data_IF_721110943667
#
_entry.id   IF_721110943667
#
_cell.length_a   1.000
_cell.length_b   1.000
_cell.length_c   1.000
_cell.angle_alpha   90.00
_cell.angle_beta   90.00
_cell.angle_gamma   90.00
#
_symmetry.space_group_name_H-M   'P 1'
#
loop_
_entity.id
_entity.type
_entity.pdbx_description
1 polymer ?
#
# COMPACT_ATOMS: atom_id res chain seq x y z
N UNK A 1 -18.51 16.82 20.68
CA UNK A 1 -17.35 16.80 19.90
C UNK A 1 -16.08 16.70 21.45
N UNK A 2 -15.22 15.72 20.74
CA UNK A 2 -14.22 15.17 21.41
C UNK A 2 -14.59 13.62 22.07
N UNK A 3 -14.47 12.83 21.22
CA UNK A 3 -14.98 10.93 22.16
C UNK A 3 -13.78 10.20 21.49
N UNK A 4 -13.33 10.54 19.95
CA UNK A 4 -12.44 9.59 19.01
C UNK A 4 -10.91 9.98 19.29
N UNK A 5 -10.81 11.11 19.57
CA UNK A 5 -9.12 11.68 19.45
C UNK A 5 -8.38 10.98 20.36
N UNK A 6 -8.58 10.27 21.47
CA UNK A 6 -7.60 9.40 22.98
C UNK A 6 -7.37 8.60 22.86
N UNK A 7 -7.34 7.74 21.78
CA UNK A 7 -7.40 6.55 21.87
C UNK A 7 -6.21 6.01 20.96
N UNK A 8 -4.97 6.97 20.41
CA UNK A 8 -4.21 7.31 19.73
C UNK A 8 -2.81 8.21 20.17
N UNK A 9 -2.90 8.05 21.54
CA UNK A 9 -1.42 8.94 22.00
C UNK A 9 -0.63 8.16 22.89
N UNK A 10 0.43 7.99 22.33
CA UNK A 10 1.75 7.29 22.82
C UNK A 10 1.82 6.22 23.62
N UNK A 11 1.78 4.95 23.57
CA UNK A 11 2.42 4.09 24.35
C UNK A 11 3.02 3.36 23.10
N UNK A 12 4.30 3.25 23.57
CA UNK A 12 5.43 2.84 23.03
C UNK A 12 5.08 1.29 22.51
N UNK A 13 4.83 0.86 20.87
CA UNK A 13 4.44 -0.23 20.54
C UNK A 13 5.56 -1.40 20.74
N UNK A 14 6.72 -1.51 21.55
CA UNK A 14 7.87 -1.83 21.41
C UNK A 14 7.74 -3.20 21.37
N UNK A 15 6.67 -3.94 21.86
CA UNK A 15 6.37 -4.93 21.67
C UNK A 15 4.65 -6.10 21.31
N UNK A 16 4.14 -4.73 20.85
CA UNK A 16 2.74 -5.17 20.26
C UNK A 16 2.32 -5.56 19.16
N UNK A 17 3.55 -4.83 17.82
CA UNK A 17 3.68 -5.12 17.00
C UNK A 17 4.36 -6.33 16.37
N UNK A 18 3.46 -7.52 16.61
CA UNK A 18 3.50 -8.30 16.12
C UNK A 18 3.60 -8.96 14.47
N UNK A 19 4.39 -8.40 13.73
CA UNK A 19 4.54 -9.25 12.19
C UNK A 19 3.91 -10.33 11.95
N UNK A 20 2.78 -10.55 11.88
CA UNK A 20 2.48 -11.44 11.52
C UNK A 20 2.46 -11.96 10.26
N UNK A 21 3.17 -13.21 9.54
CA UNK A 21 3.23 -12.97 7.97
C UNK A 21 1.67 -12.70 6.96
N UNK A 22 1.49 -11.64 6.58
CA UNK A 22 0.64 -11.91 5.59
C UNK A 22 0.53 -13.32 4.22
N UNK A 23 1.46 -13.44 4.23
CA UNK A 23 1.45 -14.70 3.21
C UNK A 23 2.50 -15.63 4.12
N UNK A 24 2.11 -16.79 3.46
CA UNK A 24 3.33 -18.47 3.75
C UNK A 24 4.26 -18.04 2.63
N UNK A 25 5.45 -17.75 3.77
CA UNK A 25 6.61 -18.05 3.16
C UNK A 25 6.94 -19.32 2.25
N UNK A 26 6.02 -20.59 2.22
CA UNK A 26 6.70 -21.62 1.75
C UNK A 26 5.75 -21.30 0.16
N UNK A 27 5.28 -20.56 -0.17
CA UNK A 27 3.79 -20.41 -0.76
C UNK A 27 4.59 -19.41 -1.89
N UNK A 28 4.78 -18.30 -1.64
CA UNK A 28 5.55 -17.44 -2.34
C UNK A 28 5.48 -17.57 -4.40
N UNK A 29 4.65 -16.65 -4.90
CA UNK A 29 4.79 -16.60 -6.17
C UNK A 29 6.19 -16.53 -6.73
N UNK A 30 7.02 -16.81 -7.65
CA UNK A 30 8.09 -16.49 -8.38
C UNK A 30 7.79 -15.20 -9.37
N UNK A 31 8.43 -14.51 -8.90
CA UNK A 31 8.69 -13.25 -9.82
C UNK A 31 7.23 -12.13 -9.44
N UNK A 32 6.49 -12.34 -8.47
CA UNK A 32 6.17 -11.11 -7.52
C UNK A 32 6.77 -10.91 -6.56
N UNK A 33 7.94 -9.37 -6.53
CA UNK A 33 8.29 -9.04 -5.78
C UNK A 33 7.55 -8.52 -4.17
N UNK A 34 6.32 -8.40 -3.99
CA UNK A 34 5.52 -8.21 -3.26
C UNK A 34 4.67 -9.09 -2.85
N UNK A 35 4.97 -10.32 -3.27
CA UNK A 35 4.29 -11.71 -2.71
C UNK A 35 4.28 -11.51 -1.23
N UNK A 36 4.79 -10.85 -0.57
CA UNK A 36 4.13 -10.81 1.22
C UNK A 36 2.98 -10.16 1.37
N UNK A 37 2.71 -9.04 0.57
CA UNK A 37 1.80 -7.86 0.64
C UNK A 37 0.80 -8.42 -0.56
N UNK A 38 0.83 -8.97 -1.65
CA UNK A 38 -0.43 -9.34 -2.51
C UNK A 38 -1.21 -9.58 -2.33
N UNK A 39 -1.58 -10.30 -1.15
CA UNK A 39 -2.79 -10.91 -0.68
C UNK A 39 -3.77 -10.05 0.04
N UNK A 40 -3.42 -9.26 0.40
CA UNK A 40 -3.28 -8.20 1.71
C UNK A 40 -4.09 -7.06 0.53
N UNK A 41 -3.30 -6.75 -0.75
CA UNK A 41 -4.06 -5.69 -1.33
C UNK A 41 -5.01 -6.44 -2.28
N UNK A 42 -5.13 -7.79 -3.03
CA UNK A 42 -5.76 -8.17 -3.87
C UNK A 42 -7.55 -8.27 -2.79
N UNK A 43 -7.10 -8.63 -1.33
CA UNK A 43 -8.54 -8.73 -0.31
C UNK A 43 -9.13 -7.09 -0.41
N UNK A 44 -8.58 -6.43 0.03
CA UNK A 44 -8.45 -4.76 -0.33
C UNK A 44 -9.02 -4.27 -1.28
N UNK A 45 -8.75 -4.74 -2.62
CA UNK A 45 -9.02 -4.39 -3.55
C UNK A 45 -10.97 -5.11 -3.76
N UNK A 46 -10.86 -6.09 -3.57
CA UNK A 46 -11.83 -7.07 -3.32
C UNK A 46 -13.14 -6.61 -2.33
N UNK A 47 -12.72 -5.74 -1.58
CA UNK A 47 -13.51 -5.36 -0.86
C UNK A 47 -14.62 -3.85 -1.28
N UNK A 48 -13.28 -3.15 -1.50
CA UNK A 48 -13.34 -1.72 -2.78
C UNK A 48 -14.11 -1.79 -3.72
N UNK A 49 -14.79 -2.89 -4.40
CA UNK A 49 -15.09 -3.29 -5.45
C UNK A 49 -16.25 -3.69 -5.00
N UNK A 50 -16.28 -3.91 -3.59
CA UNK A 50 -18.47 -4.57 -3.52
C UNK A 50 -18.84 -3.41 -2.76
N UNK A 51 -17.55 -2.54 -2.08
CA UNK A 51 -18.37 -1.41 -1.14
C UNK A 51 -18.46 -0.43 -1.89
N UNK A 52 -17.45 -0.24 -3.15
CA UNK A 52 -17.51 0.96 -3.87
C UNK A 52 -19.06 1.09 -5.16
N UNK A 53 -19.88 2.22 -4.64
CA UNK A 53 -20.62 3.12 -5.83
C UNK A 53 -19.91 3.84 -6.66
N UNK A 54 -19.95 2.46 -8.34
CA UNK A 54 -19.47 3.05 -9.41
C UNK A 54 -19.41 4.60 -10.07
N UNK A 55 -19.11 5.56 -10.19
CA UNK A 55 -18.87 6.97 -10.49
C UNK A 55 -18.58 6.78 -11.94
N UNK A 56 -19.00 7.90 -12.92
CA UNK A 56 -18.57 8.06 -14.34
C UNK A 56 -17.24 8.35 -14.34
N UNK A 57 -16.81 9.61 -13.60
CA UNK A 57 -15.65 10.23 -13.14
C UNK A 57 -14.48 9.58 -13.14
N UNK A 58 -13.77 8.77 -13.31
CA UNK A 58 -12.53 8.32 -12.99
C UNK A 58 -10.84 8.82 -12.89
N UNK A 59 -10.34 9.05 -12.47
CA UNK A 59 -8.75 9.17 -12.62
C UNK A 59 -7.98 8.24 -11.43
N UNK A 60 -6.76 8.07 -12.89
CA UNK A 60 -6.05 7.34 -12.31
C UNK A 60 -4.43 8.00 -12.20
N UNK A 61 -4.01 7.94 -10.61
CA UNK A 61 -2.76 8.98 -10.46
C UNK A 61 -2.24 7.98 -9.43
N UNK A 62 -0.65 8.02 -9.37
CA UNK A 62 0.26 7.44 -8.76
C UNK A 62 0.63 8.34 -7.42
N UNK A 63 0.27 6.92 -6.12
CA UNK A 63 0.54 7.58 -4.99
C UNK A 63 1.73 7.41 -4.37
N UNK A 64 2.70 8.04 -3.74
CA UNK A 64 4.16 7.91 -3.38
C UNK A 64 4.42 7.60 -1.77
N UNK A 65 4.36 6.65 -1.41
CA UNK A 65 4.37 6.15 -0.02
C UNK A 65 5.91 6.16 0.40
N UNK A 66 6.33 6.70 1.78
CA UNK A 66 7.66 6.98 1.93
C UNK A 66 8.10 5.53 2.76
N UNK A 67 9.35 5.19 2.29
CA UNK A 67 9.64 3.65 2.74
C UNK A 67 10.92 3.78 3.03
N UNK A 68 11.87 3.70 3.41
CA UNK A 68 13.53 3.82 4.31
C UNK A 68 13.69 2.09 4.41
N UNK A 69 13.39 1.81 4.09
CA UNK A 69 14.16 -0.07 3.50
C UNK A 69 14.68 -0.32 2.50
N UNK A 70 14.92 -1.43 2.50
CA UNK A 70 16.01 -1.86 1.36
C UNK A 70 14.72 -2.59 0.73
N UNK A 71 14.75 -2.06 -0.50
CA UNK A 71 13.50 -3.31 -1.45
C UNK A 71 14.01 -3.06 -2.98
N UNK A 72 13.58 -4.02 -3.60
CA UNK A 72 13.76 -3.85 -5.12
C UNK A 72 12.93 -3.20 -5.60
N UNK A 73 11.34 -3.00 -5.55
CA UNK A 73 10.53 -2.15 -6.39
C UNK A 73 10.62 -1.14 -5.83
N UNK A 74 11.71 -0.22 -5.15
CA UNK A 74 11.75 0.79 -4.70
C UNK A 74 12.22 1.76 -5.56
N UNK A 75 11.45 2.74 -5.57
CA UNK A 75 12.10 3.89 -7.02
C UNK A 75 12.52 5.06 -6.50
N UNK A 76 13.89 5.31 -6.98
CA UNK A 76 14.94 6.56 -6.83
C UNK A 76 14.09 7.49 -7.29
N UNK A 77 13.86 8.52 -6.75
CA UNK A 77 13.11 10.27 -7.36
C UNK A 77 14.45 10.84 -6.96
N UNK A 78 14.80 11.52 -8.02
CA UNK A 78 16.08 12.56 -7.73
C UNK A 78 15.75 13.92 -7.53
N UNK A 79 14.58 14.22 -7.02
CA UNK A 79 13.62 15.29 -6.17
C UNK A 79 13.81 15.10 -4.71
N UNK A 80 13.63 14.08 -4.56
CA UNK A 80 13.94 13.65 -2.91
C UNK A 80 14.99 12.95 -2.28
N UNK A 81 15.50 13.55 -0.93
CA UNK A 81 16.90 13.28 -0.19
C UNK A 81 17.28 11.99 0.08
N UNK A 82 18.37 11.35 -0.13
CA UNK A 82 18.78 10.04 -0.43
C UNK A 82 18.81 9.39 0.72
N UNK A 83 18.08 8.08 0.31
CA UNK A 83 17.66 6.90 1.63
C UNK A 83 15.95 7.27 1.65
N UNK A 84 15.30 7.90 1.20
CA UNK A 84 13.89 7.72 1.11
C UNK A 84 13.18 7.56 -0.56
N UNK A 85 13.71 6.88 -0.81
CA UNK A 85 12.44 6.09 -2.19
C UNK A 85 10.65 5.82 -1.74
N UNK A 86 10.14 6.35 -2.25
CA UNK A 86 8.70 5.88 -2.15
C UNK A 86 8.22 4.66 -2.77
N UNK A 87 7.90 3.88 -2.35
CA UNK A 87 6.75 2.84 -2.99
C UNK A 87 5.74 3.61 -3.65
N UNK A 88 5.80 3.15 -4.81
CA UNK A 88 4.94 3.96 -5.74
C UNK A 88 3.52 2.78 -5.92
N UNK A 89 2.53 3.32 -5.46
CA UNK A 89 0.85 2.77 -6.01
C UNK A 89 0.39 3.27 -6.48
N UNK A 90 -0.04 2.79 -7.82
CA UNK A 90 -1.19 3.19 -9.12
C UNK A 90 -2.47 2.85 -8.46
N UNK A 91 -3.53 3.71 -8.30
CA UNK A 91 -4.69 4.11 -7.65
C UNK A 91 -5.32 4.50 -8.89
N UNK A 92 -6.53 3.88 -8.67
CA UNK A 92 -7.95 3.91 -9.66
C UNK A 92 -8.90 4.71 -8.37
N UNK A 93 -9.29 6.12 -8.79
CA UNK A 93 -10.12 7.02 -7.96
C UNK A 93 -11.32 7.46 -8.55
N UNK A 94 -12.35 7.25 -7.85
CA UNK A 94 -13.92 8.45 -8.33
C UNK A 94 -13.41 9.56 -8.36
N UNK A 95 -14.17 10.76 -8.92
CA UNK A 95 -14.14 12.33 -8.39
C UNK A 95 -13.87 12.27 -7.15
N UNK A 96 -15.13 11.66 -6.36
CA UNK A 96 -14.63 11.64 -5.00
C UNK A 96 -13.80 11.32 -4.05
N UNK A 97 -12.52 11.03 -4.49
CA UNK A 97 -11.45 10.54 -4.01
C UNK A 97 -11.60 9.00 -3.56
N UNK A 98 -12.75 7.77 -3.76
CA UNK A 98 -13.14 6.95 -3.09
C UNK A 98 -12.11 5.92 -4.36
N UNK A 99 -10.93 5.30 -3.23
CA UNK A 99 -10.25 3.88 -4.21
C UNK A 99 -10.68 2.92 -4.91
N UNK A 100 -10.96 2.58 -6.37
CA UNK A 100 -11.54 1.15 -6.83
C UNK A 100 -10.73 0.35 -6.70
N UNK A 101 -9.29 0.63 -7.19
CA UNK A 101 -8.28 -0.57 -7.24
C UNK A 101 -7.14 0.11 -6.80
N UNK A 102 -6.00 -0.43 -6.17
CA UNK A 102 -4.82 -0.08 -5.75
C UNK A 102 -3.94 -0.93 -6.02
N UNK A 103 -2.73 -0.96 -6.96
CA UNK A 103 -1.66 -2.34 -7.53
C UNK A 103 -0.23 -1.24 -7.04
N UNK A 104 0.73 -2.36 -6.44
CA UNK A 104 2.28 -1.53 -5.92
C UNK A 104 2.32 -2.24 -7.28
N UNK A 105 3.65 -0.40 -7.41
CA UNK A 105 4.70 -0.78 -8.50
C UNK A 105 5.99 -2.00 -7.70
N UNK A 106 6.16 -2.87 -8.74
CA UNK A 106 7.35 -3.81 -8.82
C UNK A 106 8.20 -3.65 -9.45
N UNK A 107 8.71 -2.68 -9.93
CA UNK A 107 9.85 -2.16 -10.91
C UNK A 107 9.74 -2.95 -12.38
N UNK A 108 10.92 -2.81 -12.90
CA UNK A 108 10.72 -3.99 -14.20
C UNK A 108 10.97 -5.60 -13.76
N UNK A 109 9.97 -6.29 -14.36
CA UNK A 109 9.88 -7.87 -14.56
C UNK A 109 11.28 -7.99 -15.06
N UNK A 110 12.29 -9.50 -14.31
CA UNK A 110 13.56 -9.78 -14.90
C UNK A 110 13.50 -10.83 -16.06
#
# INVERSE_FOLDING_TARGET
>A
MTAIRDKFEQEPLHGIVEMRPLADNLKLTKGDKMSKVTPLYNMLNSCLAQFGVFRTLLSVDEAMVPYFGRHSAKIHDSRRHEGQGPSMIWMLCGNDGYPYHMSIYQGKDE
#
